data_IF_378846749827
#
_entry.id   IF_378846749827
#
_cell.length_a   1.000
_cell.length_b   1.000
_cell.length_c   1.000
_cell.angle_alpha   90.00
_cell.angle_beta   90.00
_cell.angle_gamma   90.00
#
_symmetry.space_group_name_H-M   'P 1'
#
loop_
_entity.id
_entity.type
_entity.pdbx_description
1 polymer ?
#
# COMPACT_ATOMS: atom_id res chain seq x y z
N UNK A 1 1.83 11.17 6.05
CA UNK A 1 2.83 12.12 7.00
C UNK A 1 1.76 12.94 7.46
N UNK A 2 2.29 13.40 8.37
CA UNK A 2 1.46 14.32 9.77
C UNK A 2 1.96 15.32 9.48
N UNK A 3 0.67 16.91 9.38
CA UNK A 3 1.15 18.29 9.71
C UNK A 3 0.76 18.68 11.16
N UNK A 4 2.06 19.40 11.46
CA UNK A 4 1.25 20.31 12.90
C UNK A 4 1.91 21.80 12.36
N UNK A 5 1.28 23.02 12.75
CA UNK A 5 1.50 24.55 12.97
C UNK A 5 1.94 24.67 11.26
N UNK A 6 1.55 23.68 10.19
CA UNK A 6 2.17 24.46 8.75
C UNK A 6 3.47 23.15 8.70
N UNK A 7 4.26 22.27 9.61
CA UNK A 7 5.42 21.64 9.25
C UNK A 7 4.96 20.34 9.33
N UNK A 8 5.99 19.55 8.31
CA UNK A 8 5.71 18.27 8.54
C UNK A 8 6.77 17.55 9.92
N UNK A 9 5.94 16.99 10.59
CA UNK A 9 6.54 16.05 12.13
C UNK A 9 7.79 14.97 11.62
N UNK A 10 7.30 14.46 10.15
CA UNK A 10 8.38 13.31 10.07
C UNK A 10 9.99 13.44 9.31
N UNK A 11 10.88 13.28 9.88
CA UNK A 11 12.40 13.87 9.21
C UNK A 11 12.71 13.10 8.86
N UNK A 12 13.07 11.64 8.39
CA UNK A 12 13.50 11.01 7.68
C UNK A 12 12.61 9.51 7.98
N UNK A 13 13.47 8.39 7.54
CA UNK A 13 12.94 6.66 7.89
C UNK A 13 12.56 6.50 8.86
N UNK A 14 13.45 6.82 10.09
CA UNK A 14 13.30 6.17 11.26
C UNK A 14 11.83 6.94 11.58
N UNK A 15 11.20 7.70 11.61
CA UNK A 15 9.92 8.11 11.90
C UNK A 15 8.86 8.68 10.96
N UNK A 16 9.19 8.43 9.79
CA UNK A 16 8.54 7.84 8.86
C UNK A 16 8.45 6.26 7.85
N UNK A 17 7.41 5.80 8.49
CA UNK A 17 7.65 4.21 8.47
C UNK A 17 7.73 3.74 7.01
N UNK A 18 8.84 3.53 6.20
CA UNK A 18 8.30 2.46 5.06
C UNK A 18 8.53 1.16 5.43
N UNK A 19 8.38 0.16 4.08
CA UNK A 19 8.62 -0.99 4.04
C UNK A 19 9.63 -1.30 4.40
N UNK A 20 10.27 -2.27 5.62
CA UNK A 20 11.29 -3.11 5.44
C UNK A 20 11.42 -4.07 4.67
N UNK A 21 12.20 -5.03 4.45
CA UNK A 21 13.39 -6.20 3.76
C UNK A 21 12.30 -6.99 4.76
N UNK A 22 12.62 -7.36 5.77
CA UNK A 22 11.88 -7.98 6.61
C UNK A 22 10.28 -8.29 6.78
N UNK A 23 9.50 -7.12 6.59
CA UNK A 23 8.51 -6.97 6.47
C UNK A 23 7.62 -7.40 4.99
N UNK A 24 8.42 -7.84 3.72
CA UNK A 24 8.09 -7.98 2.30
C UNK A 24 7.51 -9.20 2.74
N UNK A 25 5.87 -9.17 2.03
CA UNK A 25 5.41 -10.07 1.56
C UNK A 25 5.92 -10.97 0.50
N UNK A 26 5.59 -12.68 -0.04
CA UNK A 26 6.20 -13.19 -1.18
C UNK A 26 5.21 -12.64 -1.94
N UNK A 27 5.99 -11.74 -3.17
CA UNK A 27 5.23 -11.22 -4.66
C UNK A 27 5.60 -12.42 -5.58
N UNK A 28 4.47 -12.45 -6.34
CA UNK A 28 4.19 -13.50 -7.73
C UNK A 28 4.03 -12.29 -8.59
N UNK A 29 4.74 -12.02 -9.70
CA UNK A 29 4.46 -11.59 -10.91
C UNK A 29 4.16 -12.67 -12.02
N UNK A 30 3.26 -11.97 -12.80
CA UNK A 30 2.30 -12.27 -13.78
C UNK A 30 2.42 -11.57 -15.15
N UNK A 31 2.93 -11.63 -16.15
CA UNK A 31 2.94 -10.90 -17.50
C UNK A 31 2.02 -11.56 -18.11
N UNK A 32 0.86 -10.91 -18.38
CA UNK A 32 -0.51 -11.29 -19.45
C UNK A 32 -0.03 -11.10 -20.62
N UNK A 33 -0.43 -11.88 -21.99
CA UNK A 33 -0.24 -12.32 -23.31
C UNK A 33 -0.97 -10.92 -23.58
N UNK A 34 -0.04 -9.88 -24.68
CA UNK A 34 -0.63 -9.19 -24.96
C UNK A 34 -0.47 -8.51 -26.68
N UNK A 35 -1.25 -8.04 -27.96
CA UNK A 35 -0.91 -7.91 -28.99
C UNK A 35 -1.10 -6.42 -28.99
N UNK A 36 -1.66 -6.06 -28.32
CA UNK A 36 -1.48 -4.81 -27.96
C UNK A 36 -0.08 -3.25 -28.32
N UNK A 37 0.07 -2.50 -28.48
CA UNK A 37 1.06 -1.69 -28.60
C UNK A 37 1.24 -1.20 -27.22
N UNK A 38 2.83 -1.44 -26.73
CA UNK A 38 3.46 -1.21 -25.42
C UNK A 38 3.21 -0.14 -25.10
N UNK A 39 3.11 -0.50 -23.43
CA UNK A 39 2.44 0.68 -22.88
C UNK A 39 2.94 1.02 -21.62
N UNK A 40 3.09 1.95 -20.50
CA UNK A 40 4.07 2.29 -19.59
C UNK A 40 3.55 0.79 -18.19
N UNK A 41 4.27 0.19 -17.49
CA UNK A 41 3.99 -0.64 -17.00
C UNK A 41 4.50 -0.41 -15.25
N UNK A 42 5.33 1.06 -15.03
CA UNK A 42 5.58 0.96 -13.47
C UNK A 42 4.47 1.08 -12.76
N UNK A 43 3.82 2.03 -12.95
CA UNK A 43 2.74 2.64 -11.84
C UNK A 43 1.48 2.08 -12.16
N UNK A 44 0.76 1.04 -13.13
CA UNK A 44 -0.35 0.23 -12.91
C UNK A 44 -0.23 -0.84 -11.98
N UNK A 45 0.87 -1.09 -11.23
CA UNK A 45 1.06 -2.11 -10.32
C UNK A 45 0.72 -1.52 -8.57
N UNK A 46 0.82 -0.23 -8.48
CA UNK A 46 0.63 0.53 -7.20
C UNK A 46 -0.70 0.52 -6.79
N UNK A 47 -1.51 1.04 -7.94
CA UNK A 47 -3.06 1.38 -7.74
C UNK A 47 -3.89 -0.04 -6.68
N UNK A 48 -3.68 -0.89 -6.96
CA UNK A 48 -4.56 -1.99 -6.50
C UNK A 48 -4.13 -2.44 -5.03
N UNK A 49 -2.99 -2.47 -4.90
CA UNK A 49 -2.26 -2.84 -4.14
C UNK A 49 -3.24 -2.49 -2.44
N UNK A 50 -3.98 -1.45 -2.42
CA UNK A 50 -4.56 -0.56 -1.38
C UNK A 50 -5.65 -1.57 -0.77
N UNK A 51 -6.90 -1.20 -2.03
CA UNK A 51 -7.81 -2.03 -1.99
C UNK A 51 -7.76 -3.92 -1.91
N UNK A 52 -7.02 -4.10 -2.47
CA UNK A 52 -6.81 -5.57 -2.24
C UNK A 52 -6.35 -6.00 -0.80
N UNK A 53 -5.63 -5.58 -0.20
CA UNK A 53 -4.90 -5.63 1.41
C UNK A 53 -5.80 -5.14 2.26
N UNK A 54 -6.92 -4.06 1.87
CA UNK A 54 -8.24 -3.82 2.74
C UNK A 54 -9.45 -4.95 2.50
N UNK A 55 -9.51 -5.34 1.34
CA UNK A 55 -10.34 -6.10 1.11
C UNK A 55 -10.39 -7.66 1.71
N UNK A 56 -8.60 -8.14 2.47
CA UNK A 56 -8.05 -8.85 2.94
C UNK A 56 -8.49 -9.08 4.15
N UNK A 57 -8.48 -7.92 4.66
CA UNK A 57 -8.36 -7.59 6.21
C UNK A 57 -10.11 -7.76 6.17
N UNK A 58 -11.08 -7.30 5.51
CA UNK A 58 -12.43 -7.46 5.43
C UNK A 58 -13.06 -8.85 5.39
N UNK A 59 -12.30 -9.38 4.55
CA UNK A 59 -12.60 -10.60 4.49
C UNK A 59 -11.99 -11.16 5.61
N UNK A 60 -11.32 -11.32 6.46
CA UNK A 60 -10.36 -11.85 7.68
C UNK A 60 -11.16 -11.63 8.80
N UNK A 61 -11.83 -10.48 8.66
CA UNK A 61 -12.13 -9.91 9.98
C UNK A 61 -13.84 -9.25 10.17
N UNK A 62 -14.21 -9.07 9.09
CA UNK A 62 -15.44 -8.75 8.94
C UNK A 62 -15.52 -6.96 8.40
N UNK A 63 -14.33 -6.23 9.37
CA UNK A 63 -14.06 -4.97 9.60
C UNK A 63 -13.42 -4.35 8.52
N UNK A 64 -14.43 -3.30 7.86
CA UNK A 64 -13.98 -2.04 6.44
C UNK A 64 -13.16 -1.15 7.32
N UNK A 65 -12.34 -1.23 5.58
CA UNK A 65 -11.33 0.06 6.10
C UNK A 65 -11.82 0.87 5.20
N UNK A 66 -11.55 2.28 5.14
CA UNK A 66 -12.23 3.05 4.30
C UNK A 66 -10.96 4.28 4.54
N UNK A 67 -10.26 4.24 5.28
CA UNK A 67 -8.91 5.22 5.49
C UNK A 67 -7.72 5.02 5.54
N UNK A 68 -6.68 5.27 4.93
CA UNK A 68 -5.82 5.66 5.18
C UNK A 68 -4.68 5.86 5.27
N UNK A 69 -3.57 5.57 6.22
CA UNK A 69 -3.30 4.27 6.39
C UNK A 69 -3.97 3.54 6.96
N UNK A 70 -3.93 2.26 6.99
CA UNK A 70 -4.46 1.13 8.19
C UNK A 70 -4.53 1.36 9.53
N UNK A 71 -3.13 1.46 9.67
CA UNK A 71 -2.77 1.88 11.16
C UNK A 71 -3.30 1.49 12.21
N UNK A 72 -4.01 1.89 13.54
CA UNK A 72 -3.88 1.06 14.77
C UNK A 72 -5.97 0.63 14.42
N UNK A 73 -6.07 0.34 13.06
CA UNK A 73 -7.51 0.34 12.57
C UNK A 73 -8.00 -1.28 13.00
N UNK A 74 -7.38 -1.99 13.77
CA UNK A 74 -7.17 -3.59 13.49
C UNK A 74 -7.79 -3.92 15.09
N UNK A 75 -6.83 -2.75 16.10
CA UNK A 75 -7.66 -3.18 17.26
C UNK A 75 -8.82 -2.96 17.86
#
# INVERSE_FOLDING_TARGET
ITFKDGQVQQSNFHDYQVLRMKDMPKVEVYIVPSTEKMGGVGEPGLPPVAPAVTNAIFAATGKRIRTLPIGNQLA
#
